data_IF_072346352475
#
_entry.id   IF_072346352475
#
_cell.length_a   1.000
_cell.length_b   1.000
_cell.length_c   1.000
_cell.angle_alpha   90.00
_cell.angle_beta   90.00
_cell.angle_gamma   90.00
#
_symmetry.space_group_name_H-M   'P 1'
#
loop_
_entity.id
_entity.type
_entity.pdbx_description
1 polymer ?
#
# COMPACT_ATOMS: atom_id res chain seq x y z
N UNK A 1 3.09 -15.57 7.99
CA UNK A 1 2.37 -14.06 7.53
C UNK A 1 3.14 -13.31 6.29
N UNK A 2 2.31 -13.98 4.97
CA UNK A 2 3.11 -13.62 3.95
C UNK A 2 3.36 -12.26 3.29
N UNK A 3 1.92 -11.32 4.08
CA UNK A 3 1.63 -10.08 3.71
C UNK A 3 3.15 -8.89 4.14
N UNK A 4 3.46 -9.43 5.43
CA UNK A 4 4.79 -8.82 6.12
C UNK A 4 5.73 -9.22 5.48
N UNK A 5 6.07 -9.96 5.37
CA UNK A 5 7.23 -10.63 4.47
C UNK A 5 7.02 -9.77 2.94
N UNK A 6 6.31 -9.70 2.38
CA UNK A 6 6.32 -8.97 1.26
C UNK A 6 6.44 -7.08 1.51
N UNK A 7 5.64 -6.84 2.18
CA UNK A 7 5.96 -5.18 2.54
C UNK A 7 7.86 -4.83 2.97
N UNK A 8 8.22 -6.01 3.88
CA UNK A 8 9.33 -5.77 4.70
C UNK A 8 10.51 -6.23 2.88
N UNK A 9 9.79 -6.91 2.00
CA UNK A 9 10.91 -7.30 0.69
C UNK A 9 10.99 -5.94 -0.10
N UNK A 10 9.96 -5.58 -0.09
CA UNK A 10 9.44 -3.97 -0.75
C UNK A 10 10.25 -3.13 -0.26
N UNK A 11 10.24 -2.88 1.51
CA UNK A 11 11.30 -1.80 2.24
C UNK A 11 12.81 -2.52 1.57
N UNK A 12 13.03 -3.40 1.29
CA UNK A 12 14.13 -3.69 1.07
C UNK A 12 14.57 -2.93 -0.30
N UNK A 13 13.66 -2.69 -1.41
CA UNK A 13 13.92 -2.31 -2.94
C UNK A 13 13.92 -0.55 -2.28
N UNK A 14 12.79 0.02 -1.43
CA UNK A 14 13.08 1.20 -1.12
C UNK A 14 14.24 1.59 -0.74
N UNK A 15 15.47 1.00 -0.21
CA UNK A 15 16.33 1.35 0.65
C UNK A 15 17.25 1.83 -0.97
N UNK A 16 17.27 1.61 -1.99
CA UNK A 16 18.03 1.68 -3.48
C UNK A 16 16.98 2.84 -4.51
N UNK A 17 16.19 3.37 -3.44
CA UNK A 17 15.11 4.66 -4.80
C UNK A 17 15.89 6.16 -4.00
N UNK A 18 16.40 6.71 -5.12
CA UNK A 18 16.56 8.34 -4.39
C UNK A 18 15.53 9.12 -5.13
N UNK A 19 14.88 8.75 -5.91
CA UNK A 19 13.66 9.42 -6.21
C UNK A 19 12.48 9.65 -5.53
N UNK A 20 12.41 10.85 -4.34
CA UNK A 20 11.76 11.38 -3.31
C UNK A 20 10.05 11.44 -3.58
N UNK A 21 9.65 11.60 -4.90
CA UNK A 21 8.08 11.44 -5.02
C UNK A 21 7.82 9.95 -4.82
N UNK A 22 8.32 9.41 -5.28
CA UNK A 22 8.31 7.74 -5.38
C UNK A 22 8.16 7.13 -3.83
N UNK A 23 9.60 7.71 -3.12
CA UNK A 23 9.72 7.35 -1.36
C UNK A 23 7.91 7.89 -0.93
N UNK A 24 7.93 9.30 -1.00
CA UNK A 24 6.51 9.79 -0.26
C UNK A 24 5.02 9.02 -0.85
N UNK A 25 4.61 8.40 -1.88
CA UNK A 25 4.12 7.97 -2.17
C UNK A 25 3.82 6.38 -1.30
N UNK A 26 5.37 5.77 -1.59
CA UNK A 26 5.38 4.45 -0.65
C UNK A 26 4.76 4.67 0.90
N UNK A 27 5.57 5.46 1.66
CA UNK A 27 5.50 5.88 2.87
C UNK A 27 3.68 6.17 2.94
N UNK A 28 3.26 7.18 2.56
CA UNK A 28 1.44 7.39 2.32
C UNK A 28 0.97 5.81 2.29
N UNK A 29 1.74 4.88 1.50
CA UNK A 29 1.02 3.95 1.15
C UNK A 29 1.14 2.67 2.20
N UNK A 30 1.74 2.59 2.68
CA UNK A 30 1.83 1.84 4.07
C UNK A 30 1.88 2.65 5.11
N UNK A 31 1.17 3.28 5.19
CA UNK A 31 0.50 4.40 6.56
C UNK A 31 -0.96 4.37 6.25
N UNK A 32 -1.43 4.13 4.89
CA UNK A 32 -2.95 3.92 4.66
C UNK A 32 -3.08 2.46 5.22
N UNK A 33 -2.29 1.45 4.64
CA UNK A 33 -2.47 0.28 4.40
C UNK A 33 -2.71 -0.25 6.52
N UNK A 34 -1.78 0.47 7.13
CA UNK A 34 -1.66 -0.04 8.44
C UNK A 34 -2.90 0.88 9.52
N UNK A 35 -3.37 1.63 8.63
CA UNK A 35 -4.63 1.99 9.78
C UNK A 35 -5.87 1.49 8.90
N UNK A 36 -5.68 0.78 7.63
CA UNK A 36 -6.88 -0.04 7.09
C UNK A 36 -6.84 -0.76 7.89
N UNK A 37 -5.51 -2.02 7.88
CA UNK A 37 -5.72 -3.04 8.85
C UNK A 37 -5.87 -3.02 10.69
N UNK A 38 -5.50 -1.94 11.10
CA UNK A 38 -5.92 -1.37 12.21
C UNK A 38 -7.61 -1.29 12.46
N UNK A 39 -7.90 -0.56 11.58
CA UNK A 39 -9.65 -0.17 11.66
C UNK A 39 -10.21 -1.53 10.95
N UNK A 40 -9.92 -2.66 10.78
CA UNK A 40 -10.54 -3.67 10.56
C UNK A 40 -10.64 -4.79 11.58
N UNK A 41 -9.82 -4.75 12.38
CA UNK A 41 -9.26 -4.73 13.78
C UNK A 41 -10.12 -4.10 15.01
N UNK A 42 -10.66 -3.25 14.94
CA UNK A 42 -11.63 -2.64 15.96
C UNK A 42 -12.92 -2.05 15.35
N UNK A 43 -13.59 -2.36 14.01
CA UNK A 43 -14.38 -2.59 13.39
C UNK A 43 -14.97 -0.89 12.98
N UNK A 44 -13.96 -0.27 12.78
CA UNK A 44 -14.02 0.93 12.58
C UNK A 44 -14.33 0.81 11.09
N UNK A 45 -15.43 2.16 10.45
CA UNK A 45 -15.33 2.44 9.02
C UNK A 45 -14.51 3.68 8.59
N UNK A 46 -13.92 3.89 9.10
CA UNK A 46 -13.39 5.67 8.75
C UNK A 46 -12.59 5.98 7.11
N UNK A 47 -12.44 4.69 7.01
CA UNK A 47 -11.11 4.22 5.96
C UNK A 47 -11.64 4.19 4.81
N UNK A 48 -12.62 4.84 3.49
CA UNK A 48 -12.75 5.02 2.29
C UNK A 48 -12.36 5.92 1.67
N UNK A 49 -11.52 7.14 1.90
CA UNK A 49 -11.55 7.88 0.87
C UNK A 49 -10.05 8.35 0.69
N UNK A 50 -8.94 7.75 0.97
CA UNK A 50 -7.44 8.07 1.45
C UNK A 50 -6.81 7.06 -0.20
N UNK A 51 -7.31 5.95 -0.52
CA UNK A 51 -6.43 5.54 -1.30
C UNK A 51 -6.87 5.70 -2.75
N UNK A 52 -7.72 7.00 -3.22
CA UNK A 52 -7.73 7.39 -4.63
C UNK A 52 -7.05 8.59 -5.51
N UNK A 53 -6.20 9.39 -4.04
CA UNK A 53 -5.16 10.16 -4.09
C UNK A 53 -3.79 9.54 -4.42
N UNK A 54 -3.28 8.31 -4.10
CA UNK A 54 -2.33 7.60 -3.69
C UNK A 54 -2.04 6.79 -5.32
N UNK A 55 -3.49 6.12 -5.26
CA UNK A 55 -3.35 5.61 -7.01
C UNK A 55 -3.23 6.76 -8.42
N UNK A 56 -3.89 7.91 -8.32
CA UNK A 56 -3.39 9.02 -8.69
C UNK A 56 -1.87 9.08 -8.81
N UNK A 57 -1.17 9.68 -7.68
CA UNK A 57 -0.09 9.68 -7.85
C UNK A 57 0.86 8.90 -8.53
N UNK A 58 0.58 7.12 -7.92
CA UNK A 58 1.09 6.14 -8.75
C UNK A 58 1.03 6.16 -10.09
N UNK A 59 0.12 6.79 -10.85
CA UNK A 59 -0.30 6.72 -12.38
C UNK A 59 0.73 8.17 -12.60
N UNK A 60 0.78 8.75 -12.52
CA UNK A 60 1.50 10.51 -12.71
C UNK A 60 3.12 10.24 -12.12
N UNK A 61 3.76 9.15 -11.25
CA UNK A 61 4.86 9.30 -11.16
C UNK A 61 5.82 9.24 -12.31
N UNK A 62 6.87 10.02 -11.98
CA UNK A 62 8.22 10.09 -13.31
C UNK A 62 9.00 8.70 -12.97
N UNK A 63 8.59 7.67 -13.38
CA UNK A 63 9.17 6.56 -13.29
C UNK A 63 9.61 6.06 -14.84
N UNK A 64 10.88 5.59 -14.44
CA UNK A 64 11.69 5.00 -16.00
C UNK A 64 10.79 3.80 -16.26
N UNK A 65 10.58 3.06 -17.63
CA UNK A 65 10.00 2.03 -17.87
C UNK A 65 10.72 0.82 -17.74
N UNK A 66 10.71 -0.28 -17.23
CA UNK A 66 11.28 -1.25 -16.58
C UNK A 66 12.25 -1.19 -15.20
N UNK A 67 12.15 -0.01 -14.89
CA UNK A 67 12.61 0.63 -14.07
C UNK A 67 12.20 -0.54 -12.59
N UNK A 68 13.44 -0.73 -11.73
CA UNK A 68 12.75 -0.45 -10.53
C UNK A 68 12.01 -0.04 -9.20
N UNK A 69 12.05 1.52 -9.78
CA UNK A 69 11.45 2.33 -9.08
C UNK A 69 9.48 1.98 -9.66
N UNK A 70 9.64 1.59 -11.06
CA UNK A 70 8.30 1.23 -11.77
C UNK A 70 7.63 0.28 -11.09
N UNK A 71 8.37 -1.07 -10.77
CA UNK A 71 8.02 -2.26 -10.57
C UNK A 71 7.46 -1.99 -8.82
N UNK A 72 8.40 -1.01 -8.28
CA UNK A 72 7.92 -0.66 -6.33
C UNK A 72 7.09 0.15 -6.79
N UNK A 73 6.35 1.17 -7.69
CA UNK A 73 5.24 1.77 -7.80
C UNK A 73 3.94 0.86 -8.18
N UNK A 74 4.18 0.14 -8.76
CA UNK A 74 3.05 -1.08 -9.53
C UNK A 74 2.74 -2.19 -7.98
N UNK A 75 3.80 -2.47 -7.51
CA UNK A 75 3.63 -3.36 -6.53
C UNK A 75 2.68 -2.58 -5.76
N UNK A 76 2.87 -1.08 -5.27
CA UNK A 76 2.45 -0.35 -4.36
C UNK A 76 0.47 -0.25 -4.59
N UNK A 77 0.57 0.10 -6.17
CA UNK A 77 -0.60 0.15 -6.31
C UNK A 77 -1.33 -1.34 -5.95
N UNK A 78 -0.86 -2.48 -6.55
CA UNK A 78 -1.71 -3.72 -5.94
C UNK A 78 -1.89 -3.69 -4.81
N UNK A 79 -1.13 -3.34 -3.89
CA UNK A 79 -1.24 -3.40 -2.65
C UNK A 79 -2.46 -2.67 -1.94
N UNK A 80 -2.83 -1.48 -2.76
CA UNK A 80 -3.86 -0.44 -1.96
C UNK A 80 -5.17 -0.89 -3.00
N UNK A 81 -5.06 -1.65 -4.05
CA UNK A 81 -6.15 -2.02 -4.70
C UNK A 81 -6.88 -3.57 -4.18
N UNK A 82 -6.00 -4.19 -3.45
CA UNK A 82 -5.97 -5.87 -2.66
C UNK A 82 -6.92 -5.06 -1.38
N UNK A 83 -6.14 -3.88 -0.20
CA UNK A 83 -6.78 -3.55 1.07
C UNK A 83 -7.85 -3.86 1.36
N UNK A 84 -8.98 -3.45 0.75
CA UNK A 84 -10.41 -3.40 0.83
C UNK A 84 -10.71 -4.72 0.90
N UNK A 85 -10.62 -5.63 0.28
CA UNK A 85 -10.86 -6.99 0.48
C UNK A 85 -9.66 -7.86 1.61
N UNK A 86 -9.15 -7.44 1.93
CA UNK A 86 -7.99 -7.90 3.14
C UNK A 86 -8.64 -7.45 4.34
N UNK A 87 -9.60 -6.37 4.41
CA UNK A 87 -10.44 -5.82 5.57
C UNK A 87 -11.31 -6.01 5.44
N UNK A 88 -12.00 -6.56 4.57
CA UNK A 88 -13.39 -8.01 4.76
C UNK A 88 -13.17 -8.58 5.54
N UNK A 89 -11.81 -9.62 4.95
CA UNK A 89 -11.69 -10.55 5.16
C UNK A 89 -11.28 -11.07 6.39
N UNK A 90 -10.99 -9.81 6.75
CA UNK A 90 -10.03 -9.58 8.86
C UNK A 90 -11.50 -9.58 9.35
N UNK A 91 -11.92 -8.63 9.19
CA UNK A 91 -13.84 -7.86 9.72
C UNK A 91 -14.54 -9.43 9.82
N UNK A 92 -14.61 -10.02 8.50
CA UNK A 92 -15.55 -11.54 8.51
C UNK A 92 -14.91 -12.77 9.95
N UNK A 93 -13.39 -12.78 9.90
CA UNK A 93 -13.01 -13.78 10.59
C UNK A 93 -13.18 -13.19 12.21
N UNK A 94 -12.77 -12.04 12.41
CA UNK A 94 -13.51 -10.82 13.81
C UNK A 94 -14.69 -11.31 14.38
N UNK A 95 -15.47 -12.15 13.29
CA UNK A 95 -16.89 -11.50 13.41
C UNK A 95 -17.49 -13.16 13.95
N UNK A 96 -16.51 -13.91 13.83
CA UNK A 96 -16.78 -15.56 14.05
C UNK A 96 -16.31 -15.32 16.00
#
# INVERSE_FOLDING_TARGET
>A
MPILSYISALGAHRDKLDNKVILDIFDDAVCYIDIALKSALIDDDGINQLPINIVKRIEQAPAERNSKEQLVLQQTGLLIELSPEIVNIIKQINQL
#
